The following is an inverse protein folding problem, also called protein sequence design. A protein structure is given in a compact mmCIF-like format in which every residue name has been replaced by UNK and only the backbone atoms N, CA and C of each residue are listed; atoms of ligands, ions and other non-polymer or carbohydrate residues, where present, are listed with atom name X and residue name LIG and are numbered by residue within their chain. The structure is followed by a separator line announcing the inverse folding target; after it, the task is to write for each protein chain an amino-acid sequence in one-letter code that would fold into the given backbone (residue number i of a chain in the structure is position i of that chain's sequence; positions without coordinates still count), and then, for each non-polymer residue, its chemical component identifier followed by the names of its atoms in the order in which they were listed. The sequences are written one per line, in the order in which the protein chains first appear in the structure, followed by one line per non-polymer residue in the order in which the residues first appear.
data_IF_616539849539
#
_entry.id   IF_616539849539
#
_cell.length_a   1.000
_cell.length_b   1.000
_cell.length_c   1.000
_cell.angle_alpha   90.00
_cell.angle_beta   90.00
_cell.angle_gamma   90.00
#
_symmetry.space_group_name_H-M   'P 1'
#
loop_
_entity.id
_entity.type
_entity.pdbx_description
1 polymer ?
#
# COMPACT_ATOMS: atom_id res chain seq x y z
N UNK A 1 33.34 19.16 -45.59
CA UNK A 1 32.19 19.49 -44.91
C UNK A 1 32.18 19.05 -43.67
N UNK A 2 31.57 20.08 -42.78
CA UNK A 2 32.13 20.57 -41.32
C UNK A 2 30.88 19.28 -40.82
N UNK A 3 30.97 18.55 -40.45
CA UNK A 3 30.32 17.58 -39.80
C UNK A 3 29.15 18.28 -38.75
N UNK A 4 27.99 17.78 -39.14
CA UNK A 4 26.52 18.88 -38.61
C UNK A 4 26.09 18.00 -37.44
N UNK A 5 26.64 16.94 -36.96
CA UNK A 5 25.68 16.00 -36.01
C UNK A 5 26.10 16.63 -34.76
N UNK A 6 24.75 16.90 -34.61
CA UNK A 6 24.53 17.23 -33.29
C UNK A 6 24.76 15.76 -31.76
N UNK A 7 25.65 16.23 -30.95
CA UNK A 7 25.84 14.96 -30.39
C UNK A 7 25.34 15.18 -28.49
N UNK A 8 24.95 14.92 -27.77
CA UNK A 8 24.17 15.01 -26.75
C UNK A 8 24.95 14.06 -25.59
N UNK A 9 25.02 14.50 -24.62
CA UNK A 9 25.68 14.02 -23.65
C UNK A 9 25.27 13.75 -22.15
N UNK A 10 25.12 12.94 -21.47
CA UNK A 10 24.49 12.70 -20.15
C UNK A 10 25.40 12.91 -18.68
N UNK A 11 25.68 13.69 -18.08
CA UNK A 11 26.82 13.90 -17.21
C UNK A 11 26.28 13.36 -15.43
N UNK A 12 27.00 12.57 -15.35
CA UNK A 12 26.57 11.76 -14.00
C UNK A 12 27.33 12.74 -13.22
N UNK A 13 26.93 12.64 -11.99
CA UNK A 13 27.78 13.45 -11.06
C UNK A 13 28.67 11.97 -10.31
N UNK A 14 30.12 12.01 -9.34
CA UNK A 14 30.45 10.82 -8.91
C UNK A 14 29.53 10.27 -7.95
N UNK A 15 28.84 10.69 -7.26
CA UNK A 15 27.60 10.52 -6.19
C UNK A 15 26.51 10.29 -7.28
N UNK A 16 26.15 10.22 -8.23
CA UNK A 16 24.78 10.14 -8.58
C UNK A 16 24.00 8.75 -8.29
N UNK A 17 24.85 7.51 -7.66
CA UNK A 17 24.53 6.37 -7.42
C UNK A 17 23.95 6.33 -5.87
N UNK A 18 24.57 7.65 -5.16
CA UNK A 18 24.33 7.69 -3.93
C UNK A 18 23.62 8.88 -3.58
N UNK A 19 22.80 9.08 -4.29
CA UNK A 19 21.36 10.35 -4.28
C UNK A 19 20.36 9.17 -3.56
N UNK A 20 19.61 9.81 -2.82
CA UNK A 20 18.62 8.64 -1.59
C UNK A 20 17.55 8.22 -2.64
N UNK A 21 17.03 8.80 -3.51
CA UNK A 21 16.13 8.42 -5.04
C UNK A 21 16.91 7.21 -5.43
N UNK A 22 18.07 7.53 -5.65
CA UNK A 22 18.60 6.45 -6.45
C UNK A 22 19.24 4.88 -5.69
N UNK A 23 19.47 5.19 -4.85
CA UNK A 23 20.04 4.32 -3.33
C UNK A 23 18.44 3.46 -3.28
N UNK A 24 17.44 4.39 -2.79
CA UNK A 24 16.10 3.54 -2.83
C UNK A 24 16.03 2.44 -4.05
N UNK A 25 15.87 3.18 -5.10
CA UNK A 25 15.28 2.43 -6.83
C UNK A 25 16.47 1.27 -6.38
N UNK A 26 17.77 1.08 -6.56
CA UNK A 26 18.32 0.06 -6.49
C UNK A 26 18.21 -1.28 -5.41
N UNK A 27 17.83 -0.39 -4.42
CA UNK A 27 16.83 -1.11 -3.14
C UNK A 27 16.20 -2.02 -3.24
N UNK A 28 15.12 -2.02 -4.35
CA UNK A 28 13.65 -2.75 -4.66
C UNK A 28 14.25 -3.73 -5.48
N UNK A 29 13.47 -4.93 -5.45
CA UNK A 29 13.40 -5.84 -6.60
C UNK A 29 13.18 -5.26 -7.61
N UNK A 30 13.92 -5.87 -8.39
CA UNK A 30 14.62 -5.50 -10.19
C UNK A 30 14.80 -4.06 -9.52
N UNK A 31 15.79 -3.64 -8.54
CA UNK A 31 16.07 -2.01 -8.63
C UNK A 31 17.22 -1.85 -9.43
N UNK A 32 18.31 -2.58 -9.86
CA UNK A 32 19.12 -2.65 -11.18
C UNK A 32 18.61 -2.56 -12.08
N UNK A 33 17.45 -3.32 -12.41
CA UNK A 33 16.95 -2.76 -13.89
C UNK A 33 16.10 -1.78 -14.14
N UNK A 34 15.60 -0.97 -13.13
CA UNK A 34 15.02 0.11 -12.82
C UNK A 34 15.45 1.23 -12.60
N UNK A 35 16.72 1.10 -12.52
CA UNK A 35 18.20 1.93 -12.62
C UNK A 35 19.06 1.89 -13.77
N UNK A 36 18.72 1.01 -14.39
CA UNK A 36 19.15 1.08 -16.20
C UNK A 36 18.29 1.50 -16.74
N UNK A 37 16.81 0.83 -16.76
CA UNK A 37 15.71 1.79 -17.18
C UNK A 37 15.93 3.66 -17.24
N UNK A 38 16.08 4.03 -16.19
CA UNK A 38 15.59 5.36 -15.67
C UNK A 38 16.75 6.03 -16.24
N UNK A 39 18.38 5.79 -16.65
CA UNK A 39 19.24 6.51 -17.27
C UNK A 39 19.07 5.81 -18.81
N UNK A 40 18.46 4.91 -19.22
CA UNK A 40 18.16 4.59 -20.89
C UNK A 40 17.12 5.58 -21.18
N UNK A 41 16.29 6.38 -20.12
CA UNK A 41 15.39 7.17 -20.02
C UNK A 41 15.72 8.68 -20.44
N UNK A 42 16.33 8.91 -19.17
CA UNK A 42 17.74 10.30 -19.19
C UNK A 42 18.05 10.29 -20.37
N UNK A 43 18.82 9.46 -21.55
CA UNK A 43 19.56 9.71 -22.57
C UNK A 43 18.40 9.72 -23.23
N UNK A 44 17.30 9.48 -23.44
CA UNK A 44 16.20 9.63 -24.48
C UNK A 44 15.46 10.67 -24.69
N UNK A 45 15.36 10.98 -23.46
CA UNK A 45 14.57 12.30 -23.03
C UNK A 45 16.05 13.71 -23.48
N UNK A 46 17.51 13.55 -24.00
CA UNK A 46 17.96 14.81 -24.32
C UNK A 46 18.18 15.50 -25.20
N UNK A 47 17.41 14.58 -26.30
CA UNK A 47 16.86 15.67 -27.51
C UNK A 47 15.87 16.60 -27.45
N UNK A 48 15.05 16.17 -26.82
CA UNK A 48 13.66 17.10 -26.24
C UNK A 48 14.09 17.83 -24.75
N UNK A 49 14.88 17.78 -24.73
CA UNK A 49 15.26 19.05 -23.40
C UNK A 49 14.38 18.12 -22.22
N UNK A 50 14.64 17.21 -22.08
CA UNK A 50 14.15 16.20 -20.72
C UNK A 50 12.67 15.54 -20.97
N UNK A 51 11.78 15.79 -22.41
CA UNK A 51 10.26 15.11 -22.58
C UNK A 51 11.15 13.75 -23.40
N UNK A 52 10.01 13.05 -23.05
CA UNK A 52 10.05 11.71 -23.45
C UNK A 52 9.15 11.27 -24.77
N UNK A 53 9.71 11.62 -25.84
CA UNK A 53 9.02 12.04 -27.10
C UNK A 53 9.72 10.76 -28.27
N UNK A 54 9.10 10.79 -29.22
CA UNK A 54 9.58 10.05 -30.10
C UNK A 54 10.22 11.42 -31.43
N UNK A 55 9.28 12.30 -31.71
CA UNK A 55 9.44 13.32 -32.69
C UNK A 55 8.37 15.04 -31.60
N UNK A 56 8.62 15.59 -32.06
CA UNK A 56 8.06 16.97 -31.89
C UNK A 56 6.48 16.62 -30.96
N UNK A 57 5.74 15.92 -31.60
CA UNK A 57 4.37 15.58 -31.70
C UNK A 57 4.05 14.29 -30.64
N UNK A 58 5.11 13.27 -30.70
CA UNK A 58 4.32 12.43 -30.54
C UNK A 58 5.44 11.55 -29.01
N UNK A 59 4.01 11.67 -28.18
CA UNK A 59 4.71 11.27 -26.60
C UNK A 59 5.25 9.74 -26.66
N UNK A 60 6.06 9.08 -26.35
CA UNK A 60 6.07 7.94 -25.33
C UNK A 60 5.19 7.00 -24.86
N UNK A 61 4.51 6.10 -25.16
CA UNK A 61 4.25 5.50 -24.49
C UNK A 61 4.55 4.39 -23.91
N UNK A 62 3.76 3.77 -22.62
CA UNK A 62 4.87 2.27 -21.75
C UNK A 62 5.04 1.71 -22.79
N UNK A 63 4.39 1.20 -23.91
CA UNK A 63 5.31 0.18 -24.83
C UNK A 63 5.94 0.33 -25.86
N UNK A 64 6.02 1.92 -25.96
CA UNK A 64 7.55 2.41 -26.55
C UNK A 64 8.29 2.30 -25.77
N UNK A 65 8.68 2.79 -24.70
CA UNK A 65 9.53 2.71 -23.69
C UNK A 65 10.07 1.25 -23.42
N UNK A 66 9.35 0.24 -23.11
CA UNK A 66 9.37 -1.27 -23.36
C UNK A 66 10.24 -1.60 -24.22
N UNK A 67 9.96 -1.20 -25.82
CA UNK A 67 10.59 -1.26 -26.77
C UNK A 67 12.23 -0.86 -26.97
N UNK A 68 12.34 0.18 -26.62
CA UNK A 68 13.19 1.41 -26.68
C UNK A 68 14.59 0.16 -25.58
N UNK A 69 14.00 0.56 -24.15
CA UNK A 69 14.76 -0.02 -23.30
C UNK A 69 14.96 -2.05 -23.35
N UNK A 70 14.35 -1.82 -24.06
CA UNK A 70 14.56 -3.94 -24.32
C UNK A 70 14.07 -4.51 -23.38
N UNK A 71 12.76 -4.43 -22.71
CA UNK A 71 12.36 -4.84 -21.28
C UNK A 71 10.43 -4.77 -21.60
N UNK A 72 10.84 -5.67 -20.62
CA UNK A 72 8.78 -6.31 -20.32
C UNK A 72 7.80 -5.23 -20.31
N UNK A 73 7.07 -5.30 -21.24
CA UNK A 73 5.70 -3.93 -20.72
C UNK A 73 5.34 -3.90 -19.41
N UNK A 74 5.31 -5.13 -18.41
CA UNK A 74 5.28 -4.61 -17.30
C UNK A 74 6.22 -4.44 -16.36
N UNK A 75 8.22 -5.24 -16.92
CA UNK A 75 8.47 -4.07 -16.16
C UNK A 75 8.93 -2.38 -16.54
N UNK A 76 8.25 -1.87 -17.26
CA UNK A 76 8.03 -0.59 -17.73
C UNK A 76 7.30 0.35 -16.90
N UNK A 77 6.09 -0.42 -17.11
CA UNK A 77 4.60 0.50 -16.55
C UNK A 77 5.70 0.40 -15.02
N UNK A 78 5.59 -0.65 -14.22
CA UNK A 78 6.11 -0.43 -12.61
C UNK A 78 6.90 0.43 -12.57
N UNK A 79 8.54 0.35 -13.57
CA UNK A 79 9.38 1.80 -13.76
C UNK A 79 8.90 2.51 -13.59
N UNK A 80 7.80 2.93 -14.58
CA UNK A 80 7.59 4.39 -14.62
C UNK A 80 6.52 4.77 -13.47
N UNK A 81 5.47 3.87 -12.97
CA UNK A 81 4.39 4.13 -11.60
C UNK A 81 5.88 4.55 -10.54
N UNK A 82 6.85 3.69 -10.34
CA UNK A 82 7.92 4.33 -9.30
C UNK A 82 8.81 5.57 -9.87
N UNK A 83 9.03 5.53 -10.80
CA UNK A 83 9.87 7.00 -11.08
C UNK A 83 8.77 8.34 -10.63
N UNK A 84 7.43 8.29 -11.06
CA UNK A 84 6.32 9.36 -11.25
C UNK A 84 6.40 9.29 -9.46
N UNK A 85 6.73 8.37 -8.66
CA UNK A 85 6.11 8.31 -7.00
C UNK A 85 7.68 9.00 -6.47
N UNK A 86 8.57 8.83 -7.06
CA UNK A 86 10.04 9.15 -6.80
C UNK A 86 10.40 10.58 -7.08
N UNK A 87 9.37 11.21 -7.87
CA UNK A 87 9.62 12.48 -8.80
C UNK A 87 10.99 12.51 -9.87
N UNK A 88 11.36 11.44 -10.02
CA UNK A 88 12.34 11.41 -11.26
C UNK A 88 11.85 11.36 -12.74
N UNK A 89 10.73 11.12 -12.63
CA UNK A 89 9.66 11.36 -13.79
C UNK A 89 8.67 12.04 -13.42
N UNK A 90 7.95 13.24 -14.42
CA UNK A 90 6.55 14.00 -14.01
C UNK A 90 5.76 13.56 -15.34
N UNK A 91 4.35 13.58 -15.39
CA UNK A 91 3.67 13.77 -16.30
C UNK A 91 3.27 14.97 -16.72
N UNK A 92 3.21 15.90 -17.63
CA UNK A 92 3.16 17.01 -18.00
C UNK A 92 1.36 17.12 -18.60
N UNK A 93 1.16 18.56 -18.61
CA UNK A 93 -0.48 18.91 -18.44
C UNK A 93 -1.10 18.67 -19.95
N UNK A 94 0.12 17.98 -21.16
CA UNK A 94 0.07 17.55 -22.29
C UNK A 94 -0.05 15.61 -22.13
N UNK A 95 0.23 15.32 -21.00
CA UNK A 95 0.63 13.70 -20.91
C UNK A 95 1.91 12.81 -21.21
N UNK A 96 2.63 14.00 -21.53
CA UNK A 96 3.77 14.11 -21.77
C UNK A 96 4.90 13.55 -20.32
N UNK A 97 5.73 12.17 -20.13
CA UNK A 97 6.22 12.03 -19.70
C UNK A 97 7.60 13.20 -19.50
N UNK A 98 8.21 13.61 -18.29
CA UNK A 98 9.41 14.76 -18.42
C UNK A 98 10.06 14.10 -16.89
N UNK A 99 11.57 14.04 -17.36
CA UNK A 99 12.40 13.84 -16.68
C UNK A 99 13.08 14.57 -15.70
N UNK A 100 12.75 14.88 -14.50
CA UNK A 100 12.86 15.67 -13.49
C UNK A 100 14.11 16.32 -13.29
N UNK A 101 15.01 15.61 -13.35
CA UNK A 101 16.15 15.36 -12.75
C UNK A 101 17.42 16.24 -14.07
N UNK A 102 16.86 16.15 -15.50
CA UNK A 102 17.71 16.09 -16.54
C UNK A 102 18.31 17.50 -16.51
N UNK A 103 17.99 18.42 -15.51
CA UNK A 103 18.48 19.49 -15.72
C UNK A 103 19.78 19.69 -14.79
N UNK A 104 20.07 18.69 -14.13
CA UNK A 104 21.24 18.42 -13.05
C UNK A 104 21.58 17.53 -13.83
N UNK A 105 21.93 16.84 -15.17
CA UNK A 105 22.82 16.40 -15.42
C UNK A 105 22.78 16.34 -17.12
N UNK A 106 22.92 18.26 -17.53
CA UNK A 106 23.38 18.60 -18.52
C UNK A 106 23.77 20.16 -18.29
N UNK A 107 24.95 20.32 -18.72
CA UNK A 107 25.16 21.84 -18.58
C UNK A 107 26.21 22.40 -17.42
N UNK A 108 26.43 23.50 -17.28
CA UNK A 108 27.52 24.16 -16.16
C UNK A 108 26.81 24.58 -15.10
N UNK A 109 27.04 24.62 -13.32
CA UNK A 109 26.96 24.10 -12.40
C UNK A 109 25.82 24.23 -11.59
N UNK A 110 25.96 23.69 -10.47
CA UNK A 110 24.81 23.45 -9.88
C UNK A 110 23.69 24.61 -9.08
N UNK A 111 24.21 25.55 -8.88
CA UNK A 111 23.05 26.49 -8.50
C UNK A 111 22.15 27.23 -9.27
N UNK A 112 22.27 26.97 -10.94
CA UNK A 112 21.14 27.71 -11.58
C UNK A 112 19.86 26.29 -11.74
N UNK A 113 20.48 25.37 -12.35
CA UNK A 113 19.41 24.02 -12.12
C UNK A 113 19.02 23.46 -10.91
N UNK A 114 19.16 23.94 -9.55
CA UNK A 114 18.49 23.79 -8.45
C UNK A 114 18.15 25.09 -8.23
N UNK A 115 18.14 26.07 -8.48
CA UNK A 115 16.61 27.04 -8.95
C UNK A 115 16.03 26.35 -9.72
N UNK A 116 16.00 26.44 -11.04
CA UNK A 116 15.20 26.21 -11.84
C UNK A 116 13.81 25.19 -11.69
N UNK A 117 14.87 23.98 -10.78
CA UNK A 117 13.83 22.92 -9.99
C UNK A 117 13.37 23.29 -9.51
N UNK A 118 13.44 24.35 -8.30
CA UNK A 118 12.84 25.17 -6.67
C UNK A 118 11.36 25.59 -7.46
N UNK A 119 12.28 26.55 -8.44
CA UNK A 119 11.26 27.52 -9.52
C UNK A 119 9.75 26.70 -9.86
N UNK A 120 9.75 25.59 -10.62
CA UNK A 120 8.81 24.93 -11.24
C UNK A 120 8.22 24.09 -10.13
N UNK A 121 8.61 23.81 -8.70
CA UNK A 121 8.13 22.90 -7.61
C UNK A 121 7.20 24.17 -7.32
N UNK A 122 8.08 24.56 -7.10
CA UNK A 122 6.87 26.68 -6.63
C UNK A 122 5.80 27.03 -7.37
N UNK A 123 5.99 26.59 -8.29
CA UNK A 123 5.01 27.19 -9.40
C UNK A 123 3.92 26.43 -9.23
N UNK A 124 4.27 25.23 -9.58
CA UNK A 124 3.33 24.23 -8.82
C UNK A 124 2.35 24.27 -7.71
N UNK A 125 2.97 24.49 -7.14
CA UNK A 125 2.24 24.84 -5.43
C UNK A 125 1.37 26.42 -5.76
N UNK A 126 1.59 27.17 -6.24
CA UNK A 126 1.19 28.30 -6.50
C UNK A 126 0.02 27.99 -7.68
N UNK A 127 0.04 27.40 -8.53
CA UNK A 127 -0.97 27.27 -9.11
C UNK A 127 -1.96 26.41 -8.68
N UNK A 128 -2.76 25.72 -7.68
CA UNK A 128 -3.91 25.43 -6.50
C UNK A 128 -4.67 26.17 -6.82
N UNK A 129 -5.67 26.84 -6.69
CA UNK A 129 -7.16 27.74 -7.25
C UNK A 129 -6.87 28.30 -5.63
N UNK A 130 -6.74 30.07 -6.10
CA UNK A 130 -6.70 31.36 -5.38
C UNK A 130 -7.70 31.58 -5.40
N UNK A 131 -8.67 31.67 -3.62
CA UNK A 131 -10.26 32.27 -3.37
C UNK A 131 -9.93 33.37 -3.35
N UNK A 132 -10.84 34.20 -4.46
CA UNK A 132 -11.01 35.31 -4.56
C UNK A 132 -12.56 35.27 -3.53
N UNK A 133 -12.01 36.30 -2.44
CA UNK A 133 -13.01 36.49 -1.07
C UNK A 133 -14.12 37.19 -1.59
N UNK A 134 -15.05 36.77 -0.66
CA UNK A 134 -16.78 37.60 -0.94
C UNK A 134 -18.10 36.68 -0.17
N UNK A 135 -17.86 37.14 1.14
CA UNK A 135 -19.03 36.52 2.15
C UNK A 135 -19.97 35.24 1.88
N UNK A 136 -20.14 35.25 3.36
CA UNK A 136 -21.14 33.82 4.25
C UNK A 136 -21.37 33.01 4.12
N UNK A 137 -20.99 32.22 5.04
CA UNK A 137 -21.90 30.95 5.20
C UNK A 137 -22.85 30.14 4.15
N UNK A 138 -22.24 28.73 4.21
CA UNK A 138 -22.80 27.61 4.62
C UNK A 138 -22.24 26.01 4.68
N UNK A 139 -22.44 25.62 5.40
CA UNK A 139 -22.29 24.32 5.29
C UNK A 139 -22.14 22.88 4.35
N UNK A 140 -21.42 22.31 3.96
CA UNK A 140 -21.43 20.96 3.19
C UNK A 140 -19.69 20.81 2.36
N UNK A 141 -18.79 19.76 2.53
CA UNK A 141 -18.32 19.02 1.98
C UNK A 141 -18.91 18.38 0.15
N UNK A 142 -18.11 19.20 -0.83
CA UNK A 142 -18.81 18.66 -2.32
C UNK A 142 -18.36 17.48 -2.48
N UNK A 143 -19.53 16.47 -2.68
CA UNK A 143 -19.79 15.44 -2.85
C UNK A 143 -19.10 14.71 -4.06
N UNK A 144 -18.60 15.43 -5.00
CA UNK A 144 -17.90 15.21 -6.04
C UNK A 144 -16.18 14.57 -5.74
N UNK A 145 -15.71 15.10 -4.58
CA UNK A 145 -14.72 15.12 -4.14
C UNK A 145 -14.46 13.56 -3.74
N UNK A 146 -15.74 13.02 -2.59
CA UNK A 146 -15.91 11.37 -2.06
C UNK A 146 -16.40 10.48 -3.26
N UNK A 147 -16.84 11.24 -4.42
CA UNK A 147 -17.04 10.21 -5.34
C UNK A 147 -15.85 10.09 -5.95
N UNK A 148 -14.93 10.83 -6.44
CA UNK A 148 -13.47 10.36 -6.99
C UNK A 148 -12.76 9.60 -6.16
N UNK A 149 -12.90 9.88 -4.72
CA UNK A 149 -12.15 9.00 -3.76
C UNK A 149 -12.47 7.87 -3.62
N UNK A 150 -13.64 7.31 -3.95
CA UNK A 150 -14.56 6.13 -4.10
C UNK A 150 -13.84 5.52 -5.60
N UNK A 151 -13.85 6.25 -6.70
CA UNK A 151 -13.88 5.58 -7.55
C UNK A 151 -12.37 5.09 -7.53
N UNK A 152 -11.10 6.23 -7.00
CA UNK A 152 -10.12 5.45 -6.61
C UNK A 152 -9.23 4.31 -5.94
N UNK A 153 -10.02 4.48 -4.93
CA UNK A 153 -10.40 3.07 -3.83
C UNK A 153 -10.47 1.87 -4.80
N UNK A 154 -11.64 1.62 -5.34
CA UNK A 154 -12.20 0.59 -6.39
C UNK A 154 -11.56 0.14 -7.39
N UNK A 155 -10.59 1.15 -7.63
CA UNK A 155 -9.42 0.58 -8.38
C UNK A 155 -8.25 0.00 -8.06
N UNK A 156 -7.68 0.70 -7.38
CA UNK A 156 -6.62 -0.02 -6.14
C UNK A 156 -7.62 -1.02 -5.52
N UNK A 157 -8.72 -1.63 -4.89
CA UNK A 157 -9.43 -3.03 -4.91
C UNK A 157 -8.76 -4.12 -6.18
N UNK A 158 -9.71 -3.79 -6.86
CA UNK A 158 -9.43 -4.42 -8.49
C UNK A 158 -8.26 -4.25 -9.14
N UNK A 159 -7.49 -3.92 -8.56
CA UNK A 159 -5.43 -4.69 -8.87
C UNK A 159 -5.48 -5.17 -7.84
N UNK A 160 -5.47 -4.84 -6.78
CA UNK A 160 -5.15 -5.76 -5.38
C UNK A 160 -5.77 -7.43 -5.87
N UNK A 161 -6.60 -7.49 -6.27
CA UNK A 161 -7.04 -8.51 -6.44
C UNK A 161 -6.71 -9.34 -7.91
N UNK A 162 -6.39 -8.64 -8.30
CA UNK A 162 -5.55 -9.11 -9.73
C UNK A 162 -4.17 -9.89 -9.42
N UNK A 163 -3.61 -9.14 -8.51
CA UNK A 163 -2.40 -9.44 -7.65
C UNK A 163 -2.50 -10.77 -6.72
N UNK A 164 -3.32 -10.56 -5.93
CA UNK A 164 -3.57 -11.62 -4.88
C UNK A 164 -3.72 -12.98 -5.58
N UNK A 165 -4.76 -12.62 -7.33
CA UNK A 165 -5.28 -14.23 -7.84
C UNK A 165 -3.68 -14.56 -8.72
N UNK A 166 -2.46 -13.59 -8.82
CA UNK A 166 -1.23 -14.20 -9.85
C UNK A 166 -0.67 -14.60 -8.69
N UNK A 167 -0.30 -14.17 -7.73
CA UNK A 167 0.55 -14.57 -6.58
C UNK A 167 -0.04 -16.40 -6.21
N UNK A 168 -1.33 -16.09 -5.71
CA UNK A 168 -1.55 -17.54 -5.58
C UNK A 168 -1.95 -18.61 -6.87
N UNK A 169 -1.80 -17.92 -8.03
CA UNK A 169 -1.13 -18.30 -9.21
C UNK A 169 0.26 -19.02 -9.09
N UNK A 170 0.88 -18.24 -8.81
CA UNK A 170 2.41 -18.94 -8.74
C UNK A 170 2.41 -19.60 -7.62
N UNK A 171 1.55 -20.00 -6.33
CA UNK A 171 1.88 -21.21 -5.78
C UNK A 171 1.42 -22.01 -6.10
N UNK A 172 -0.11 -22.71 -6.71
CA UNK A 172 -0.72 -23.72 -7.21
C UNK A 172 -0.32 -24.13 -8.67
N UNK A 173 -0.22 -23.04 -9.92
CA UNK A 173 0.01 -22.77 -11.34
C UNK A 173 -0.63 -22.03 -11.87
N UNK A 174 -0.55 -22.29 -12.92
CA UNK A 174 -1.48 -21.47 -13.65
C UNK A 174 -3.26 -21.84 -13.76
N UNK A 175 -3.61 -23.08 -14.05
CA UNK A 175 -4.64 -24.23 -13.71
C UNK A 175 -5.56 -23.20 -12.58
N UNK A 176 -4.96 -23.21 -11.54
CA UNK A 176 -5.65 -22.01 -10.08
C UNK A 176 -6.33 -20.51 -10.96
N UNK A 177 -5.42 -20.40 -11.38
CA UNK A 177 -6.06 -19.02 -11.88
C UNK A 177 -7.27 -19.15 -12.92
N UNK A 178 -7.51 -19.76 -13.79
CA UNK A 178 -8.47 -20.66 -14.38
C UNK A 178 -9.90 -20.89 -13.80
N UNK A 179 -9.03 -21.63 -12.92
CA UNK A 179 -10.15 -22.54 -12.06
C UNK A 179 -10.90 -21.13 -11.17
N UNK A 180 -10.13 -20.49 -10.60
CA UNK A 180 -10.75 -19.06 -9.51
C UNK A 180 -11.26 -18.30 -10.36
N UNK A 181 -10.85 -17.83 -11.47
CA UNK A 181 -11.74 -17.15 -12.48
C UNK A 181 -13.05 -17.98 -12.51
N UNK A 182 -13.41 -18.97 -12.69
CA UNK A 182 -14.54 -19.86 -13.68
C UNK A 182 -15.78 -19.82 -12.42
N UNK A 183 -15.17 -20.13 -11.51
CA UNK A 183 -16.25 -20.50 -10.71
C UNK A 183 -16.48 -19.73 -9.72
N UNK A 184 -15.02 -18.67 -9.20
CA UNK A 184 -15.41 -17.70 -7.92
C UNK A 184 -15.05 -15.99 -8.06
N UNK A 185 -14.64 -15.73 -9.60
CA UNK A 185 -14.46 -14.78 -10.29
C UNK A 185 -13.56 -13.98 -9.97
N UNK A 186 -12.69 -14.62 -9.26
CA UNK A 186 -11.31 -14.32 -8.51
C UNK A 186 -10.74 -14.90 -7.67
N UNK A 187 -9.91 -14.40 -6.88
CA UNK A 187 -9.03 -15.15 -5.95
C UNK A 187 -9.68 -14.85 -4.48
N UNK A 188 -9.87 -15.75 -3.34
CA UNK A 188 -10.25 -15.45 -2.23
C UNK A 188 -9.59 -16.67 -1.14
N UNK A 189 -9.22 -16.13 -0.28
CA UNK A 189 -8.56 -17.17 0.76
C UNK A 189 -9.43 -18.66 0.91
N UNK A 190 -10.54 -18.03 0.79
CA UNK A 190 -11.81 -19.56 0.85
C UNK A 190 -11.44 -20.73 -0.32
N UNK A 191 -11.62 -19.90 -1.14
CA UNK A 191 -11.57 -20.81 -2.52
C UNK A 191 -10.06 -21.30 -3.26
N UNK A 192 -8.72 -21.00 -2.03
CA UNK A 192 -7.61 -20.97 -2.07
C UNK A 192 -7.39 -22.08 -0.92
N UNK A 193 -8.30 -22.10 -0.17
CA UNK A 193 -8.19 -23.29 1.02
C UNK A 193 -9.30 -24.47 0.24
N UNK A 194 -10.09 -24.33 -0.59
CA UNK A 194 -11.22 -25.30 -1.23
C UNK A 194 -10.29 -25.97 -2.17
N UNK A 195 -9.48 -24.98 -2.96
CA UNK A 195 -8.44 -25.76 -4.45
C UNK A 195 -7.51 -26.85 -4.08
N UNK A 196 -6.93 -26.03 -2.50
CA UNK A 196 -5.63 -27.06 -2.10
C UNK A 196 -6.77 -28.73 -1.76
N UNK A 197 -7.13 -28.60 -1.09
CA UNK A 197 -8.07 -29.45 -0.66
C UNK A 197 -8.61 -30.87 -1.70
N UNK A 198 -9.34 -29.92 -2.41
CA UNK A 198 -9.54 -31.54 -3.38
C UNK A 198 -8.24 -31.30 -4.29
N UNK A 199 -7.45 -30.66 -4.42
CA UNK A 199 -5.78 -31.44 -4.81
C UNK A 199 -5.36 -32.64 -4.35
N UNK A 200 -5.51 -31.69 -3.51
CA UNK A 200 -4.45 -32.99 -2.22
C UNK A 200 -5.49 -34.52 -2.31
N UNK A 201 -6.66 -34.22 -2.12
CA UNK A 201 -7.40 -35.77 -2.08
C UNK A 201 -7.67 -36.20 -3.28
N UNK A 202 -7.52 -35.69 -4.92
CA UNK A 202 -6.96 -36.15 -5.57
C UNK A 202 -6.06 -37.14 -5.91
N UNK A 203 -4.61 -36.48 -5.33
CA UNK A 203 -3.55 -36.92 -5.29
C UNK A 203 -3.22 -37.90 -3.99
N UNK A 204 -3.79 -37.95 -3.40
CA UNK A 204 -3.63 -38.67 -1.89
C UNK A 204 -2.45 -38.21 -0.84
N UNK A 205 -2.63 -37.02 -1.25
CA UNK A 205 -1.11 -35.58 -0.55
C UNK A 205 -2.63 -35.30 0.73
N UNK A 206 -1.30 -35.05 1.58
CA UNK A 206 -1.57 -34.39 2.96
C UNK A 206 -2.04 -33.02 2.63
N UNK A 207 -1.33 -32.03 1.61
CA UNK A 207 -1.58 -30.69 1.64
C UNK A 207 -0.96 -30.33 -0.28
N UNK A 208 -1.78 -29.49 -1.33
CA UNK A 208 -1.36 -29.61 -2.03
C UNK A 208 -0.90 -27.70 -2.08
N UNK A 209 0.14 -27.61 -2.06
CA UNK A 209 0.47 -25.75 -2.23
C UNK A 209 0.57 -25.38 -0.79
N UNK A 210 0.57 -23.80 -0.48
CA UNK A 210 0.19 -23.06 0.89
C UNK A 210 -0.70 -22.51 -0.01
N UNK A 211 -2.32 -22.80 1.10
CA UNK A 211 -3.45 -21.93 0.79
C UNK A 211 -3.39 -20.31 1.06
N UNK A 212 -2.24 -20.39 2.10
CA UNK A 212 -2.16 -18.93 2.70
C UNK A 212 -0.87 -18.23 2.00
N UNK A 213 -0.31 -18.84 1.12
CA UNK A 213 1.03 -18.02 -0.06
C UNK A 213 0.47 -16.60 0.00
N UNK A 214 -0.72 -16.03 -0.27
CA UNK A 214 -1.13 -14.44 -0.87
C UNK A 214 -0.73 -13.91 1.08
N UNK A 215 -1.08 -14.12 1.77
CA UNK A 215 -0.83 -13.30 3.09
C UNK A 215 0.41 -13.32 3.57
N UNK A 216 1.10 -14.47 3.59
CA UNK A 216 2.85 -14.67 3.24
C UNK A 216 3.25 -14.17 2.46
N UNK A 217 3.34 -14.06 1.32
CA UNK A 217 4.19 -12.59 0.49
C UNK A 217 3.44 -11.53 0.59
N UNK A 218 2.20 -11.46 1.36
CA UNK A 218 1.68 -10.15 1.42
C UNK A 218 2.28 -9.42 2.34
N UNK A 219 2.75 -10.02 3.39
CA UNK A 219 3.46 -9.60 4.73
C UNK A 219 5.14 -9.00 4.44
N UNK A 220 5.82 -9.72 3.30
CA UNK A 220 7.23 -8.92 3.04
C UNK A 220 6.79 -7.99 2.23
N UNK A 221 5.75 -7.73 1.04
CA UNK A 221 5.15 -6.68 0.24
C UNK A 221 5.22 -5.59 0.88
N UNK A 222 4.96 -5.34 2.24
CA UNK A 222 4.65 -3.92 2.94
C UNK A 222 5.21 -4.40 4.22
N UNK A 223 6.55 -5.45 4.81
CA UNK A 223 7.54 -5.92 5.67
C UNK A 223 8.98 -5.16 5.25
N UNK A 224 9.27 -4.56 5.32
CA UNK A 224 10.79 -4.18 5.88
C UNK A 224 11.29 -2.95 4.37
N UNK A 225 11.33 -1.47 4.90
CA UNK A 225 11.65 -0.83 3.85
C UNK A 225 10.96 0.75 3.83
N UNK A 226 11.90 1.63 3.18
CA UNK A 226 11.64 3.18 3.86
C UNK A 226 9.84 3.75 3.24
N UNK A 227 9.03 2.29 2.95
CA UNK A 227 7.40 2.72 2.74
C UNK A 227 6.77 3.01 3.69
N UNK A 228 7.04 2.08 5.04
CA UNK A 228 6.56 2.30 6.44
C UNK A 228 5.83 3.81 6.83
N UNK A 229 6.49 4.68 6.07
CA UNK A 229 5.60 6.49 6.04
C UNK A 229 5.15 6.79 4.58
N UNK A 230 4.92 5.76 3.64
CA UNK A 230 3.71 5.87 2.68
C UNK A 230 2.20 5.44 3.04
N UNK A 231 2.04 4.03 3.74
CA UNK A 231 1.56 3.62 4.09
C UNK A 231 0.86 3.03 5.46
N UNK A 232 1.15 3.83 6.83
CA UNK A 232 0.85 4.30 7.91
C UNK A 232 0.57 2.77 8.42
N UNK A 233 -1.10 3.49 9.84
CA UNK A 233 -1.48 2.12 10.05
C UNK A 233 -2.49 1.56 9.09
N UNK A 234 -2.29 1.77 7.66
CA UNK A 234 -3.26 0.97 6.86
C UNK A 234 -2.35 -0.42 6.68
N UNK A 235 -1.85 -0.61 6.81
CA UNK A 235 -1.42 -2.12 6.46
C UNK A 235 -1.61 -3.26 7.19
N UNK A 236 -1.57 -2.75 8.47
CA UNK A 236 -2.52 -4.07 9.45
C UNK A 236 -4.16 -4.48 9.31
N UNK A 237 -4.54 -3.15 8.77
CA UNK A 237 -6.36 -3.24 7.77
C UNK A 237 -5.92 -4.05 7.30
N UNK A 238 -4.88 -4.15 5.41
CA UNK A 238 -5.18 -4.85 4.40
C UNK A 238 -4.79 -6.08 5.26
N UNK A 239 -4.24 -6.52 6.02
CA UNK A 239 -3.28 -7.84 6.49
C UNK A 239 -4.81 -8.39 7.68
N UNK A 240 -5.16 -7.52 8.33
CA UNK A 240 -6.62 -8.39 8.74
C UNK A 240 -8.02 -8.58 7.52
N UNK A 241 -8.06 -7.70 6.35
CA UNK A 241 -8.89 -8.04 5.61
C UNK A 241 -8.53 -9.22 4.73
N UNK A 242 -7.26 -9.13 4.52
CA UNK A 242 -6.57 -10.41 3.64
C UNK A 242 -7.37 -12.35 4.68
N UNK A 243 -8.07 -12.21 5.58
CA UNK A 243 -8.33 -12.49 6.66
C UNK A 243 -9.62 -13.31 6.63
N UNK A 244 -10.55 -12.32 6.06
CA UNK A 244 -12.28 -12.20 6.17
C UNK A 244 -12.77 -14.03 6.07
N UNK A 245 -13.08 -14.15 6.74
CA UNK A 245 -13.93 -15.82 6.22
C UNK A 245 -12.87 -16.89 7.11
N UNK A 246 -12.19 -16.72 7.75
CA UNK A 246 -11.61 -17.52 8.63
C UNK A 246 -12.31 -17.76 9.73
N UNK A 247 -12.44 -19.09 10.27
CA UNK A 247 -13.66 -19.47 10.75
C UNK A 247 -12.65 -20.95 11.98
N UNK A 248 -13.05 -20.77 13.29
CA UNK A 248 -12.30 -21.47 14.23
C UNK A 248 -11.02 -20.94 14.79
N UNK A 249 -10.79 -20.33 13.87
CA UNK A 249 -9.38 -19.61 14.56
C UNK A 249 -7.87 -20.16 14.64
N UNK A 250 -7.94 -21.28 14.15
CA UNK A 250 -7.19 -22.16 14.47
C UNK A 250 -5.37 -21.98 14.34
N UNK A 251 -5.45 -20.98 13.35
CA UNK A 251 -4.04 -20.21 12.50
C UNK A 251 -3.76 -19.12 14.08
N UNK A 252 -4.43 -18.46 14.71
CA UNK A 252 -4.63 -17.28 15.33
C UNK A 252 -3.79 -17.70 17.26
N UNK A 253 -5.00 -19.12 17.38
CA UNK A 253 -4.70 -19.21 18.63
C UNK A 253 -3.37 -20.12 18.20
N UNK A 254 -3.38 -21.16 17.61
CA UNK A 254 -1.97 -21.84 17.64
C UNK A 254 -1.00 -21.16 17.39
N UNK A 255 -0.91 -19.93 16.38
CA UNK A 255 0.46 -19.03 16.23
C UNK A 255 0.85 -18.28 17.75
N UNK A 256 -0.16 -18.17 18.61
CA UNK A 256 0.23 -17.62 20.20
C UNK A 256 0.65 -18.47 20.57
N UNK A 257 0.21 -20.03 21.06
CA UNK A 257 1.04 -21.05 21.37
C UNK A 257 -0.41 -21.64 21.80
N UNK A 258 -1.15 -21.64 22.14
CA UNK A 258 -2.28 -22.19 22.60
C UNK A 258 -2.66 -23.71 21.88
N UNK A 259 -2.63 -24.38 22.53
CA UNK A 259 -2.70 -25.88 22.17
C UNK A 259 -4.14 -26.59 21.85
N UNK A 260 -5.28 -25.82 22.02
CA UNK A 260 -7.07 -25.87 22.46
C UNK A 260 -7.40 -24.88 21.70
N UNK A 261 -8.75 -24.63 21.61
CA UNK A 261 -9.04 -23.85 20.94
C UNK A 261 -9.71 -22.66 22.48
N UNK A 262 -9.39 -21.00 21.79
CA UNK A 262 -9.62 -20.33 23.03
C UNK A 262 -10.26 -19.20 22.37
N UNK A 263 -10.45 -17.87 22.94
CA UNK A 263 -11.32 -16.68 22.64
C UNK A 263 -9.65 -16.20 21.70
N UNK A 264 -10.20 -15.87 20.80
CA UNK A 264 -9.06 -15.25 19.92
C UNK A 264 -8.99 -14.42 19.10
N UNK A 265 -9.93 -13.70 19.67
CA UNK A 265 -10.24 -11.41 18.99
C UNK A 265 -8.52 -10.66 19.32
N UNK A 266 -7.79 -11.14 20.22
CA UNK A 266 -6.70 -10.82 20.74
C UNK A 266 -5.26 -11.37 20.36
N UNK A 267 -5.36 -12.56 20.11
CA UNK A 267 -4.31 -13.54 18.93
C UNK A 267 -4.68 -12.95 17.35
N UNK A 268 -5.91 -12.87 17.30
CA UNK A 268 -5.82 -12.18 15.61
C UNK A 268 -5.49 -10.81 15.42
N UNK A 269 -6.01 -10.08 16.42
CA UNK A 269 -5.00 -8.55 16.54
C UNK A 269 -3.28 -8.58 16.37
N UNK A 270 -2.86 -9.43 17.25
CA UNK A 270 -1.41 -9.57 18.27
C UNK A 270 -0.92 -10.36 16.51
N UNK A 271 -1.91 -11.24 15.82
CA UNK A 271 -1.17 -11.68 14.44
C UNK A 271 -0.68 -10.54 13.53
N UNK A 272 -2.00 -10.06 13.50
CA UNK A 272 -2.06 -9.03 12.09
C UNK A 272 -1.14 -8.11 12.57
N UNK A 273 -0.56 -7.57 13.93
CA UNK A 273 0.50 -6.73 14.28
C UNK A 273 1.59 -7.25 14.02
N UNK A 274 2.17 -8.82 14.17
CA UNK A 274 3.35 -9.01 13.44
C UNK A 274 3.46 -9.26 12.50
N UNK A 275 2.38 -9.63 11.80
CA UNK A 275 2.89 -9.73 9.57
C UNK A 275 2.97 -8.28 9.42
N UNK A 276 2.66 -7.05 9.95
CA UNK A 276 2.26 -5.64 9.55
C UNK A 276 4.03 -5.33 10.03
N UNK A 277 4.69 -6.10 11.63
CA UNK A 277 6.25 -5.44 11.55
C UNK A 277 6.05 -4.40 13.14
N UNK A 278 4.69 -4.27 13.54
CA UNK A 278 3.77 -3.50 14.38
C UNK A 278 4.21 -4.02 16.03
N UNK A 279 4.60 -5.52 15.98
CA UNK A 279 5.29 -5.61 17.16
C UNK A 279 6.85 -5.31 17.27
N UNK A 280 7.36 -5.75 16.64
CA UNK A 280 8.91 -5.18 16.37
C UNK A 280 8.96 -3.52 16.55
N UNK A 281 8.55 -3.46 15.68
CA UNK A 281 8.88 -1.50 16.09
C UNK A 281 8.12 -0.99 17.33
N UNK A 282 7.43 -1.84 18.03
CA UNK A 282 6.70 -1.52 19.22
C UNK A 282 5.90 -0.51 19.22
N UNK A 283 4.98 -0.56 18.27
CA UNK A 283 4.01 0.30 17.86
C UNK A 283 2.88 -0.54 18.85
N UNK A 284 2.77 -1.26 18.81
CA UNK A 284 1.46 -3.12 19.29
C UNK A 284 1.91 -3.80 20.18
N UNK A 285 1.44 -4.68 21.57
CA UNK A 285 2.13 -4.86 22.32
C UNK A 285 1.81 -6.35 21.55
N UNK A 286 2.28 -7.72 21.83
CA UNK A 286 2.20 -8.77 22.36
C UNK A 286 1.38 -9.46 23.07
N UNK A 287 -0.14 -9.20 22.32
CA UNK A 287 -1.26 -10.08 23.49
C UNK A 287 -2.31 -10.91 23.25
N UNK A 288 -2.81 -11.84 24.23
CA UNK A 288 -3.83 -12.68 23.96
C UNK A 288 -4.85 -12.36 24.43
N UNK A 289 -4.57 -11.19 25.81
CA UNK A 289 -6.09 -10.94 26.30
C UNK A 289 -6.49 -9.33 26.32
N UNK A 290 -7.21 -8.80 26.33
CA UNK A 290 -8.16 -7.90 25.96
C UNK A 290 -7.68 -6.94 26.96
N UNK A 291 -7.49 -6.98 28.14
CA UNK A 291 -7.62 -5.74 29.61
C UNK A 291 -5.83 -5.96 29.04
N UNK A 292 -4.80 -6.51 28.43
CA UNK A 292 -3.50 -6.56 28.81
C UNK A 292 -2.70 -5.45 27.35
N UNK A 293 -4.37 -5.35 26.87
CA UNK A 293 -3.70 -4.66 25.55
C UNK A 293 -4.45 -3.13 25.90
N UNK A 294 -4.99 -2.60 26.67
CA UNK A 294 -5.85 -1.87 27.16
C UNK A 294 -4.82 -0.90 27.95
N UNK A 295 -4.52 -2.07 28.81
CA UNK A 295 -3.70 -1.26 30.13
C UNK A 295 -2.03 -0.62 29.50
N UNK A 296 -1.58 -1.85 28.40
CA UNK A 296 -0.67 -1.43 27.76
C UNK A 296 -0.69 0.06 26.66
N UNK A 297 -1.64 0.31 25.73
CA UNK A 297 -2.10 1.47 25.46
C UNK A 297 -2.10 2.60 26.29
N UNK A 298 -2.69 2.31 27.74
CA UNK A 298 -2.81 3.37 28.42
C UNK A 298 -1.52 3.84 28.88
N UNK A 299 -0.74 2.80 30.01
CA UNK A 299 0.50 2.67 29.95
C UNK A 299 1.55 3.97 29.08
N UNK A 300 1.54 3.46 27.67
CA UNK A 300 2.30 4.32 26.82
C UNK A 300 1.49 6.10 26.36
N UNK A 301 0.49 5.90 27.02
CA UNK A 301 -0.28 7.34 26.85
C UNK A 301 -0.74 7.40 25.29
N UNK A 302 -0.98 6.29 24.63
CA UNK A 302 -1.71 6.16 23.31
C UNK A 302 -3.06 5.81 23.23
N UNK A 303 -3.77 5.98 24.72
CA UNK A 303 -4.85 5.66 24.28
C UNK A 303 -5.94 6.75 24.21
N UNK A 304 -7.12 6.92 23.58
CA UNK A 304 -8.17 7.43 23.04
C UNK A 304 -9.60 6.90 23.76
N UNK A 305 -10.44 8.11 24.45
CA UNK A 305 -11.63 7.54 24.33
C UNK A 305 -12.94 6.98 23.67
N UNK A 306 -13.78 6.44 23.77
CA UNK A 306 -14.63 6.11 23.25
C UNK A 306 -15.54 7.53 22.74
N UNK A 307 -16.29 7.52 22.00
CA UNK A 307 -16.76 9.10 20.99
C UNK A 307 -15.78 9.95 20.06
N UNK A 308 -14.84 9.43 20.36
CA UNK A 308 -13.54 10.02 19.20
C UNK A 308 -13.35 9.79 17.82
N UNK A 309 -13.08 10.05 17.07
CA UNK A 309 -12.81 9.43 15.78
C UNK A 309 -11.53 9.13 15.47
N UNK A 310 -11.22 7.61 15.36
CA UNK A 310 -10.02 6.83 15.19
C UNK A 310 -9.44 7.08 14.14
N UNK A 311 -8.40 6.87 13.89
CA UNK A 311 -7.52 6.67 12.64
C UNK A 311 -7.54 5.09 12.31
N UNK A 312 -7.35 4.50 11.02
CA UNK A 312 -7.07 3.29 10.20
C UNK A 312 -5.88 2.94 11.52
N UNK A 313 -6.05 1.80 11.53
CA UNK A 313 -5.03 0.89 12.03
C UNK A 313 -5.17 1.07 13.21
N UNK A 314 -5.84 1.68 14.33
CA UNK A 314 -6.21 1.90 15.22
C UNK A 314 -6.42 0.78 15.85
N UNK A 315 -6.05 0.35 17.07
CA UNK A 315 -6.98 -1.05 17.92
C UNK A 315 -8.24 -0.56 18.16
N UNK A 316 -9.17 -1.18 18.19
CA UNK A 316 -10.63 -1.23 18.46
C UNK A 316 -10.68 -1.61 19.98
N UNK A 317 -11.13 -1.63 21.29
CA UNK A 317 -11.65 -2.37 22.36
C UNK A 317 -13.10 -2.11 22.64
N UNK A 318 -13.75 -3.24 22.86
CA UNK A 318 -14.97 -2.89 23.57
C UNK A 318 -15.38 -3.92 25.14
N UNK A 319 -16.73 -2.97 25.40
CA UNK A 319 -16.91 -3.77 26.96
C UNK A 319 -18.55 -3.95 26.80
N UNK A 320 -18.94 -4.64 26.49
CA UNK A 320 -20.62 -5.68 26.13
C UNK A 320 -21.73 -5.09 27.47
N UNK A 321 -21.00 -5.50 28.37
CA UNK A 321 -21.53 -5.54 29.98
C UNK A 321 -21.71 -4.50 30.88
N UNK A 322 -20.79 -3.75 30.37
CA UNK A 322 -20.43 -2.49 30.84
C UNK A 322 -19.63 -2.69 32.65
N UNK A 323 -19.01 -3.73 32.51
CA UNK A 323 -17.93 -3.87 33.88
C UNK A 323 -17.05 -3.18 33.91
N UNK A 324 -16.49 -2.03 33.05
CA UNK A 324 -15.44 -1.93 32.86
C UNK A 324 -13.97 -2.56 32.19
N UNK A 325 -14.69 -3.75 31.99
CA UNK A 325 -13.11 -4.50 31.57
C UNK A 325 -13.27 -4.71 30.14
N UNK A 326 -12.27 -5.16 29.36
CA UNK A 326 -12.67 -5.27 27.82
C UNK A 326 -13.00 -6.52 27.40
N UNK A 327 -14.09 -6.75 26.84
CA UNK A 327 -14.62 -7.89 26.40
C UNK A 327 -13.93 -8.26 25.08
N UNK A 328 -13.69 -7.72 23.89
CA UNK A 328 -13.28 -7.77 22.45
C UNK A 328 -12.35 -6.80 22.00
N UNK A 329 -11.75 -7.09 21.14
CA UNK A 329 -10.77 -6.11 20.26
C UNK A 329 -11.34 -6.77 18.90
N UNK A 330 -10.60 -5.43 18.23
CA UNK A 330 -11.00 -5.17 16.67
C UNK A 330 -9.85 -4.55 16.15
N UNK A 331 -9.59 -4.13 14.84
CA UNK A 331 -8.98 -3.58 14.21
C UNK A 331 -9.43 -2.47 13.65
N UNK A 332 -9.61 -1.06 13.71
CA UNK A 332 -10.34 -0.05 12.75
C UNK A 332 -9.88 0.22 11.37
N UNK A 333 -10.94 -0.02 10.14
CA UNK A 333 -10.53 -0.14 8.98
C UNK A 333 -10.22 1.21 8.32
N UNK A 334 -11.56 1.73 8.82
CA UNK A 334 -11.86 3.26 8.30
C UNK A 334 -13.15 3.84 9.30
N UNK A 335 -13.06 4.87 9.52
CA UNK A 335 -14.50 6.35 10.22
C UNK A 335 -14.64 7.40 8.88
N UNK A 336 -15.52 7.64 8.41
CA UNK A 336 -16.50 8.82 7.98
C UNK A 336 -17.23 9.74 9.00
N UNK A 337 -16.41 9.69 10.25
CA UNK A 337 -17.25 10.49 11.55
C UNK A 337 -18.33 10.38 12.10
N UNK A 338 -18.86 9.02 11.94
CA UNK A 338 -20.36 9.01 12.23
C UNK A 338 -20.13 7.61 12.79
N UNK A 339 -19.56 6.61 11.50
CA UNK A 339 -19.38 5.49 11.64
C UNK A 339 -17.99 4.95 11.59
N UNK A 340 -17.47 4.02 12.58
CA UNK A 340 -16.25 2.90 12.81
C UNK A 340 -16.75 1.82 12.11
N UNK A 341 -15.74 1.47 11.15
CA UNK A 341 -15.86 0.25 10.22
C UNK A 341 -14.47 -0.42 10.80
N UNK A 342 -14.86 -2.03 11.02
CA UNK A 342 -13.42 -2.58 11.48
C UNK A 342 -13.20 -3.95 11.38
N UNK A 343 -12.29 -4.53 11.21
CA UNK A 343 -12.03 -6.01 10.88
C UNK A 343 -11.88 -6.51 12.42
N UNK A 344 -12.64 -7.88 12.36
CA UNK A 344 -12.78 -8.59 13.61
C UNK A 344 -12.56 -10.11 13.87
N UNK A 345 -11.70 -10.44 14.95
CA UNK A 345 -11.46 -11.89 14.84
C UNK A 345 -12.21 -12.49 15.92
N UNK A 346 -12.71 -13.95 15.57
CA UNK A 346 -13.48 -14.05 16.68
C UNK A 346 -15.30 -13.34 16.77
N UNK A 347 -15.42 -12.86 15.70
CA UNK A 347 -16.82 -12.35 15.54
C UNK A 347 -17.59 -13.57 14.88
N UNK A 348 -18.56 -13.91 15.34
CA UNK A 348 -19.13 -15.07 15.38
C UNK A 348 -18.59 -16.80 14.75
N UNK A 349 -17.37 -16.60 15.74
CA UNK A 349 -15.74 -17.71 15.06
C UNK A 349 -15.59 -17.31 14.05
N UNK A 350 -15.51 -15.85 13.55
CA UNK A 350 -15.26 -16.20 12.44
C UNK A 350 -14.33 -14.66 12.61
N UNK A 351 -13.59 -14.43 11.20
CA UNK A 351 -12.60 -12.53 10.75
C UNK A 351 -14.10 -12.59 10.10
N UNK A 352 -14.29 -11.08 10.81
CA UNK A 352 -15.80 -11.03 10.10
C UNK A 352 -15.39 -9.03 10.00
N UNK A 353 -16.51 -8.52 8.82
CA UNK A 353 -16.39 -7.04 8.45
C UNK A 353 -17.24 -6.57 9.69
N UNK A 354 -17.49 -5.29 10.64
CA UNK A 354 -18.50 -4.98 11.45
C UNK A 354 -18.07 -3.42 11.13
N UNK A 355 -19.47 -2.72 11.19
CA UNK A 355 -19.76 -1.49 11.76
C UNK A 355 -20.30 -1.09 13.23
N UNK A 356 -19.56 0.14 13.68
CA UNK A 356 -20.39 0.69 14.78
C UNK A 356 -20.67 2.48 14.77
N UNK A 357 -21.74 2.78 15.60
CA UNK A 357 -21.69 4.36 15.49
C UNK A 357 -20.16 4.83 16.21
N UNK A 358 -19.93 5.67 16.30
CA UNK A 358 -18.50 6.26 16.99
C UNK A 358 -19.27 6.61 18.53
N UNK A 359 -20.63 6.85 18.84
CA UNK A 359 -21.14 7.19 20.22
C UNK A 359 -21.84 5.78 20.44
N UNK A 360 -21.39 4.72 20.18
CA UNK A 360 -21.75 3.02 20.44
C UNK A 360 -21.23 3.03 22.02
N UNK A 361 -22.28 2.79 22.76
CA UNK A 361 -21.67 2.59 24.79
C UNK A 361 -21.16 1.59 24.78
N UNK A 362 -21.12 0.81 23.65
CA UNK A 362 -20.07 -0.65 23.87
C UNK A 362 -18.83 -0.51 23.49
N UNK A 363 -18.10 0.29 23.09
CA UNK A 363 -16.78 1.18 22.54
C UNK A 363 -16.31 1.57 23.79
N UNK A 364 -15.51 1.07 24.32
CA UNK A 364 -14.24 1.22 25.68
C UNK A 364 -13.48 1.94 25.01
N UNK A 365 -12.85 2.39 23.70
CA UNK A 365 -11.53 3.17 23.43
C UNK A 365 -10.83 2.39 22.59
N UNK A 366 -10.09 3.32 22.04
CA UNK A 366 -8.97 3.11 20.92
C UNK A 366 -7.58 2.99 21.33
N UNK A 367 -6.36 2.30 21.34
CA UNK A 367 -5.45 2.18 20.91
C UNK A 367 -4.67 2.41 19.90
N UNK A 368 -4.06 3.86 19.89
CA UNK A 368 -3.07 4.74 19.00
C UNK A 368 -1.92 3.69 18.15
N UNK A 369 -1.84 3.37 16.85
CA UNK A 369 -1.02 3.05 16.54
C UNK A 369 0.16 3.67 15.74
N UNK A 370 -0.03 4.57 15.53
CA UNK A 370 0.57 6.02 14.38
C UNK A 370 1.44 6.68 15.32
N UNK A 371 2.50 7.51 14.99
CA UNK A 371 3.14 8.56 15.71
C UNK A 371 1.81 9.79 15.55
N UNK A 372 2.06 10.72 17.18
CA UNK A 372 1.37 11.57 17.55
C UNK A 372 2.08 12.84 16.46
#
# INVERSE_FOLDING_TARGET
MSDNRKYYYLKLKENNFDDDSIVLLESMQDGVLYSNILLKLYLKSLKHGGRLQLDEDIPYTAQMIATITRQQIGTVERALQIFLKLGLVEVLDSGTFYMSNIELLIGQSSTEAERKRAARLQNKALSAPRTSGGHLSDIRPPEIEIELEKELEKEKEIEMDKLKLSLQGYNYGNRYITWAIRNHGGYSAANALQFSQEQAAAYGWERYGDPEYVPHVLRYYSGGGLFAGLFGNQQIVTIAKSQLGNEGGQKFWSWWGFTQREEWCACFVSWCAEQAGLLQNGAVPRFSYCPDGVDWFQAQGKWQAAGSIPAAGSIIFFDWDHDGVSDHVGIVESCDGTTVYTVEGNFGDAVEENSYTVQSTSIMGYGIVGTK
#
